data_IF_869525105308
#
_entry.id   IF_869525105308
#
_cell.length_a   1.000
_cell.length_b   1.000
_cell.length_c   1.000
_cell.angle_alpha   90.00
_cell.angle_beta   90.00
_cell.angle_gamma   90.00
#
_symmetry.space_group_name_H-M   'P 1'
#
loop_
_entity.id
_entity.type
_entity.pdbx_description
1 polymer ?
#
# COMPACT_ATOMS: atom_id res chain seq x y z
N UNK A 1 -48.53 -49.08 64.06
CA UNK A 1 -48.47 -47.48 63.68
C UNK A 1 -47.24 -48.04 62.72
N UNK A 2 -48.06 -47.16 61.14
CA UNK A 2 -47.17 -47.60 59.74
C UNK A 2 -46.73 -46.52 59.56
N UNK A 3 -45.23 -46.33 59.32
CA UNK A 3 -44.59 -45.65 58.43
C UNK A 3 -44.73 -45.77 57.28
N UNK A 4 -44.90 -44.43 56.34
CA UNK A 4 -45.24 -44.28 55.13
C UNK A 4 -43.60 -44.03 54.55
N UNK A 5 -42.74 -44.20 53.97
CA UNK A 5 -41.57 -43.47 52.96
C UNK A 5 -42.23 -42.74 51.74
N UNK A 6 -41.72 -41.50 51.93
CA UNK A 6 -42.26 -40.45 51.19
C UNK A 6 -40.92 -41.11 50.29
N UNK A 7 -40.65 -41.39 48.64
CA UNK A 7 -39.52 -41.13 47.87
C UNK A 7 -39.52 -39.96 46.80
N UNK A 8 -38.69 -39.00 46.99
CA UNK A 8 -38.52 -38.06 46.44
C UNK A 8 -37.69 -38.02 45.01
N UNK A 9 -38.30 -38.29 43.80
CA UNK A 9 -37.46 -38.27 42.88
C UNK A 9 -36.67 -36.98 42.48
N UNK A 10 -35.52 -37.15 42.32
CA UNK A 10 -34.69 -35.42 41.79
C UNK A 10 -34.67 -36.16 40.64
N UNK A 11 -35.30 -35.13 39.38
CA UNK A 11 -35.35 -35.35 38.14
C UNK A 11 -33.86 -34.27 38.26
N UNK A 12 -32.58 -34.51 37.79
CA UNK A 12 -31.63 -33.78 37.36
C UNK A 12 -31.70 -33.63 35.87
N UNK A 13 -31.94 -32.40 35.55
CA UNK A 13 -32.14 -31.77 34.19
C UNK A 13 -30.55 -31.31 33.26
N UNK A 14 -29.72 -32.41 33.31
CA UNK A 14 -28.71 -32.05 32.22
C UNK A 14 -29.19 -30.85 31.12
N UNK A 15 -28.57 -29.92 31.41
CA UNK A 15 -28.45 -28.66 30.53
C UNK A 15 -27.16 -29.06 29.45
N UNK A 16 -27.54 -29.65 28.19
CA UNK A 16 -26.05 -29.74 26.99
C UNK A 16 -26.15 -28.33 26.62
N UNK A 17 -24.85 -27.67 26.94
CA UNK A 17 -24.59 -26.02 26.42
C UNK A 17 -23.97 -26.42 25.26
N UNK A 18 -24.57 -26.29 24.00
CA UNK A 18 -24.34 -26.93 22.53
C UNK A 18 -23.34 -25.08 22.48
N UNK A 19 -21.93 -25.67 22.23
CA UNK A 19 -20.92 -24.90 22.34
C UNK A 19 -20.92 -24.61 20.80
N UNK A 20 -21.06 -23.25 20.51
CA UNK A 20 -21.02 -23.19 18.72
C UNK A 20 -19.55 -23.57 18.17
N UNK A 21 -19.44 -24.21 17.89
CA UNK A 21 -17.81 -24.09 17.04
C UNK A 21 -17.77 -22.40 16.56
N UNK A 22 -16.53 -21.99 17.57
CA UNK A 22 -15.64 -20.65 17.32
C UNK A 22 -15.53 -20.67 16.03
N UNK A 23 -15.84 -20.34 14.79
CA UNK A 23 -15.76 -20.32 13.57
C UNK A 23 -13.99 -19.50 13.48
N UNK A 24 -13.07 -20.19 13.42
CA UNK A 24 -12.10 -19.60 13.25
C UNK A 24 -11.70 -18.58 11.80
N UNK A 25 -11.61 -17.46 12.14
CA UNK A 25 -11.33 -16.36 11.55
C UNK A 25 -10.11 -16.21 10.56
N UNK A 26 -10.46 -16.24 9.11
CA UNK A 26 -9.56 -16.84 8.19
C UNK A 26 -8.70 -15.87 8.64
N UNK A 27 -7.22 -16.14 8.08
CA UNK A 27 -6.18 -15.53 8.20
C UNK A 27 -5.45 -14.93 6.98
N UNK A 28 -5.65 -13.57 6.44
CA UNK A 28 -5.25 -13.11 5.02
C UNK A 28 -4.10 -12.41 4.86
N UNK A 29 -2.61 -13.21 4.47
CA UNK A 29 -1.57 -12.51 4.74
C UNK A 29 -1.58 -11.11 3.26
N UNK A 30 -0.92 -10.28 3.96
CA UNK A 30 -0.92 -9.04 3.09
C UNK A 30 0.34 -8.04 2.86
N UNK A 31 1.14 -8.28 1.56
CA UNK A 31 2.33 -7.77 1.44
C UNK A 31 1.56 -6.35 1.64
N UNK A 32 2.81 -5.66 2.31
CA UNK A 32 3.50 -4.30 2.69
C UNK A 32 4.56 -3.80 2.57
N UNK A 33 4.82 -2.36 2.28
CA UNK A 33 6.02 -2.16 2.00
C UNK A 33 6.57 -1.09 3.26
N UNK A 34 7.72 -0.86 3.75
CA UNK A 34 8.24 -0.39 5.01
C UNK A 34 8.63 1.09 4.88
N UNK A 35 8.81 1.65 3.82
CA UNK A 35 9.32 2.31 3.17
C UNK A 35 8.33 3.92 2.29
N UNK A 36 7.06 4.17 2.46
CA UNK A 36 6.15 5.07 1.88
C UNK A 36 5.47 5.64 2.59
N UNK A 37 5.51 6.72 3.93
CA UNK A 37 4.65 7.30 3.93
C UNK A 37 4.11 8.51 3.29
N UNK A 38 2.49 8.29 3.17
CA UNK A 38 1.68 8.40 4.30
C UNK A 38 0.98 6.87 3.62
N UNK A 39 1.26 5.83 3.11
CA UNK A 39 0.52 5.02 2.34
C UNK A 39 1.03 3.74 3.29
N UNK A 40 2.20 3.28 3.34
CA UNK A 40 2.31 2.37 4.29
C UNK A 40 4.63 2.41 4.38
N UNK A 41 4.25 1.99 5.95
CA UNK A 41 5.67 2.90 6.30
C UNK A 41 6.17 1.60 7.24
N UNK A 42 7.54 1.22 8.23
CA UNK A 42 7.95 1.07 9.52
C UNK A 42 7.52 2.39 10.28
N UNK A 43 6.73 1.68 11.49
CA UNK A 43 6.62 2.74 12.39
C UNK A 43 7.84 1.95 13.79
N UNK A 44 8.94 2.81 13.74
CA UNK A 44 9.91 2.87 14.57
C UNK A 44 9.19 2.27 16.06
N UNK A 45 8.31 2.89 15.98
CA UNK A 45 8.15 2.57 17.51
C UNK A 45 7.19 1.51 18.14
N UNK A 46 6.45 1.02 17.27
CA UNK A 46 5.69 -0.21 17.44
C UNK A 46 6.25 -1.45 16.85
N UNK A 47 7.61 -0.96 15.68
CA UNK A 47 8.06 -2.25 14.77
C UNK A 47 7.21 -3.22 14.12
N UNK A 48 5.91 -2.11 13.66
CA UNK A 48 4.66 -2.47 12.68
C UNK A 48 4.98 -1.53 11.38
N UNK A 49 4.18 -2.00 10.61
CA UNK A 49 3.81 -1.91 9.25
C UNK A 49 2.83 -0.82 9.42
N UNK A 50 2.60 0.46 9.46
CA UNK A 50 1.05 1.43 9.55
C UNK A 50 1.13 2.38 8.33
N UNK A 51 0.12 2.71 8.16
CA UNK A 51 0.05 3.77 7.31
C UNK A 51 -1.46 3.73 6.68
N UNK A 52 -1.96 4.77 5.81
CA UNK A 52 -3.18 4.40 5.09
C UNK A 52 -4.09 3.56 4.52
N UNK A 53 -2.94 2.84 3.76
CA UNK A 53 -3.45 1.42 3.29
C UNK A 53 -3.43 0.03 4.28
N UNK A 54 -2.57 0.08 5.41
CA UNK A 54 -3.13 -0.20 6.23
C UNK A 54 -4.50 -0.47 7.17
N UNK A 55 -4.34 1.05 7.22
CA UNK A 55 -6.02 1.56 7.56
C UNK A 55 -7.00 0.96 6.98
N UNK A 56 -6.73 0.74 5.42
CA UNK A 56 -8.02 0.13 5.00
C UNK A 56 -8.21 -1.14 4.77
N UNK A 57 -6.92 -1.90 4.79
CA UNK A 57 -7.03 -3.46 4.50
C UNK A 57 -7.33 -3.84 5.71
N UNK A 58 -7.19 -3.25 6.94
CA UNK A 58 -7.54 -3.96 8.38
C UNK A 58 -9.17 -3.41 8.52
N UNK A 59 -10.06 -2.09 7.93
CA UNK A 59 -11.04 -1.88 7.63
C UNK A 59 -11.76 -2.68 6.92
N UNK A 60 -11.09 -3.15 5.28
CA UNK A 60 -11.58 -4.39 4.59
C UNK A 60 -11.67 -5.72 5.09
N UNK A 61 -10.55 -6.07 5.79
CA UNK A 61 -10.53 -7.43 7.00
C UNK A 61 -12.04 -7.21 7.72
N UNK A 62 -11.77 -6.75 8.32
CA UNK A 62 -13.04 -6.32 9.15
C UNK A 62 -14.52 -6.82 8.63
N UNK A 63 -14.88 -5.73 7.81
CA UNK A 63 -16.02 -5.48 6.48
C UNK A 63 -15.96 -7.12 6.07
N UNK A 64 -15.01 -7.64 5.69
CA UNK A 64 -15.32 -8.42 4.95
C UNK A 64 -15.37 -10.17 5.57
N UNK A 65 -15.26 -9.83 6.95
CA UNK A 65 -14.79 -11.03 8.11
C UNK A 65 -13.63 -11.97 8.12
N UNK A 66 -12.27 -10.86 7.62
CA UNK A 66 -10.94 -11.78 7.84
C UNK A 66 -9.87 -11.23 8.83
N UNK A 67 -9.40 -11.70 9.05
CA UNK A 67 -8.43 -11.27 9.74
C UNK A 67 -6.92 -10.78 9.19
N UNK A 68 -6.52 -9.61 9.43
CA UNK A 68 -5.19 -8.82 8.28
C UNK A 68 -4.06 -9.28 8.97
N UNK A 69 -3.05 -10.18 8.20
CA UNK A 69 -1.34 -10.27 8.84
C UNK A 69 -0.77 -9.93 7.80
N UNK A 70 0.32 -8.53 8.28
CA UNK A 70 0.96 -7.57 7.26
C UNK A 70 2.09 -8.24 7.11
N UNK A 71 2.65 -8.72 5.78
CA UNK A 71 3.70 -9.10 5.83
C UNK A 71 4.84 -7.91 4.87
N UNK A 72 5.69 -7.93 5.54
CA UNK A 72 6.62 -6.57 5.41
C UNK A 72 7.62 -7.03 4.38
N UNK A 73 8.01 -6.38 2.99
CA UNK A 73 8.26 -6.79 1.73
C UNK A 73 8.85 -5.40 0.76
N UNK A 74 10.50 -5.90 0.20
CA UNK A 74 10.15 -4.96 -0.50
C UNK A 74 9.28 -4.48 -1.82
N UNK A 75 9.12 -3.49 -2.48
CA UNK A 75 7.67 -2.89 -3.64
C UNK A 75 8.09 -4.09 -4.74
N UNK A 76 9.24 -4.10 -5.06
CA UNK A 76 9.76 -5.44 -6.56
C UNK A 76 9.80 -6.78 -6.13
N UNK A 77 9.41 -7.03 -4.51
CA UNK A 77 9.28 -8.28 -4.31
C UNK A 77 7.55 -8.86 -4.11
N UNK A 78 6.38 -7.58 -4.33
CA UNK A 78 4.56 -8.08 -4.11
C UNK A 78 3.92 -9.17 -4.92
N UNK A 79 4.48 -8.33 -6.23
CA UNK A 79 3.82 -9.18 -7.50
C UNK A 79 4.19 -10.45 -7.25
N UNK A 80 5.81 -11.03 -7.35
CA UNK A 80 6.06 -12.42 -7.20
C UNK A 80 5.88 -13.40 -6.06
N UNK A 81 5.71 -12.28 -4.60
CA UNK A 81 5.11 -13.06 -3.64
C UNK A 81 3.85 -13.48 -4.16
N UNK A 82 3.06 -12.79 -4.49
CA UNK A 82 1.59 -12.41 -4.65
C UNK A 82 0.99 -14.19 -5.73
N UNK A 83 1.74 -13.87 -6.58
CA UNK A 83 1.48 -14.73 -7.65
C UNK A 83 2.34 -16.27 -7.39
N UNK A 84 3.13 -16.30 -6.41
CA UNK A 84 3.95 -17.46 -5.65
C UNK A 84 3.00 -18.05 -4.59
N UNK A 85 2.04 -17.18 -4.11
CA UNK A 85 0.69 -17.62 -3.44
C UNK A 85 1.49 -18.00 -1.82
N UNK A 86 2.68 -16.75 -1.80
CA UNK A 86 3.32 -16.81 -0.24
C UNK A 86 2.04 -16.12 0.11
N UNK A 87 2.04 -14.40 -0.46
CA UNK A 87 1.18 -13.94 0.59
C UNK A 87 -0.58 -13.66 -0.63
N UNK A 88 -1.78 -13.34 -0.16
CA UNK A 88 -3.31 -13.32 -0.81
C UNK A 88 -3.05 -11.97 -1.12
N UNK A 89 -3.13 -11.22 -0.59
CA UNK A 89 -3.07 -9.77 -1.07
C UNK A 89 -2.29 -9.02 -1.33
N UNK A 90 -2.32 -7.78 -1.67
CA UNK A 90 -0.83 -6.43 -1.78
C UNK A 90 -2.11 -4.98 -1.36
N UNK A 91 -1.33 -4.77 -0.23
CA UNK A 91 -1.98 -3.43 0.18
C UNK A 91 -0.38 -2.36 0.16
N UNK A 92 -0.11 -1.49 -0.63
CA UNK A 92 1.39 -1.03 -0.90
C UNK A 92 0.92 0.08 -1.93
N UNK A 93 0.12 0.84 -2.00
CA UNK A 93 -0.21 1.78 -2.82
C UNK A 93 0.15 1.43 -4.31
N UNK A 94 0.15 0.66 -4.75
CA UNK A 94 0.34 -0.24 -5.95
C UNK A 94 -0.64 0.16 -6.92
N UNK A 95 0.05 1.18 -7.92
CA UNK A 95 -0.83 1.22 -9.26
C UNK A 95 -1.32 0.05 -10.31
N UNK A 96 -2.93 0.66 -10.61
CA UNK A 96 -3.24 -0.19 -11.35
C UNK A 96 -2.71 0.11 -12.79
N UNK A 97 -1.62 -0.89 -13.53
CA UNK A 97 -1.86 -0.79 -14.74
C UNK A 97 -2.00 -2.05 -15.45
N UNK A 98 -2.44 -1.55 -17.26
CA UNK A 98 -2.26 -3.02 -17.85
C UNK A 98 -1.43 -4.07 -17.54
N UNK A 99 -0.66 -3.95 -17.80
CA UNK A 99 1.02 -5.05 -17.66
C UNK A 99 0.77 -6.13 -16.32
N UNK A 100 0.59 -5.05 -15.00
CA UNK A 100 -0.12 -5.94 -13.55
C UNK A 100 -1.62 -6.60 -13.93
N UNK A 101 -2.43 -6.24 -14.70
CA UNK A 101 -3.63 -6.90 -15.11
C UNK A 101 -3.25 -8.47 -15.70
N UNK A 102 -2.58 -8.24 -16.34
CA UNK A 102 -2.05 -9.58 -16.89
C UNK A 102 -1.11 -10.90 -16.14
N UNK A 103 -1.15 -10.57 -15.05
CA UNK A 103 -0.73 -11.52 -14.03
C UNK A 103 -1.27 -11.23 -12.74
N UNK A 104 -1.86 -10.31 -12.23
CA UNK A 104 -3.13 -9.98 -11.12
C UNK A 104 -4.22 -9.53 -11.36
N UNK A 105 -5.15 -9.62 -10.23
CA UNK A 105 -6.73 -8.74 -10.44
C UNK A 105 -6.07 -7.82 -9.39
N UNK A 106 -7.09 -6.73 -9.51
CA UNK A 106 -7.46 -5.26 -8.68
C UNK A 106 -8.49 -5.05 -8.25
N UNK A 107 -8.50 -4.75 -6.92
CA UNK A 107 -9.74 -4.28 -6.74
C UNK A 107 -10.19 -2.66 -7.35
N UNK A 108 -11.58 -2.54 -7.06
CA UNK A 108 -11.50 -0.56 -7.64
C UNK A 108 -10.58 -0.29 -7.19
N UNK A 109 -10.77 1.19 -8.31
CA UNK A 109 -9.74 2.25 -7.06
C UNK A 109 -9.84 2.71 -6.32
N UNK A 110 -9.10 3.32 -5.25
CA UNK A 110 -8.86 3.65 -3.87
C UNK A 110 -8.79 5.15 -3.84
N UNK A 111 -7.37 5.50 -4.42
CA UNK A 111 -6.88 6.65 -4.39
C UNK A 111 -6.15 7.23 -6.44
N UNK A 112 -5.90 8.19 -6.05
CA UNK A 112 -5.51 8.62 -7.57
C UNK A 112 -4.11 9.75 -6.97
N UNK A 113 -3.04 9.41 -7.65
CA UNK A 113 -2.32 10.49 -7.78
C UNK A 113 -1.42 10.52 -9.09
N UNK A 114 -0.32 11.19 -9.35
CA UNK A 114 0.95 11.29 -10.22
C UNK A 114 2.48 10.64 -9.45
N UNK A 115 3.51 10.72 -9.99
CA UNK A 115 4.64 10.93 -9.88
C UNK A 115 4.72 12.08 -9.32
N UNK A 116 5.85 12.66 -8.29
CA UNK A 116 6.70 14.17 -7.71
C UNK A 116 7.57 13.83 -8.15
N UNK A 117 8.13 15.01 -8.98
CA UNK A 117 9.67 15.22 -9.33
C UNK A 117 10.63 16.07 -7.82
N UNK A 118 10.95 14.87 -7.68
CA UNK A 118 12.57 15.76 -6.77
C UNK A 118 13.99 16.20 -7.40
N UNK A 119 14.02 17.06 -7.01
CA UNK A 119 15.50 17.82 -7.62
C UNK A 119 16.85 18.06 -6.69
N UNK A 120 17.82 17.69 -6.73
CA UNK A 120 19.04 17.61 -5.93
C UNK A 120 18.87 19.33 -6.38
N UNK A 121 18.97 20.43 -5.45
CA UNK A 121 18.69 21.49 -5.13
C UNK A 121 20.05 21.94 -6.18
N UNK A 122 21.03 21.41 -6.30
CA UNK A 122 21.91 22.33 -7.34
C UNK A 122 22.05 22.28 -8.94
N UNK A 123 20.55 21.30 -8.73
CA UNK A 123 19.98 21.41 -10.40
C UNK A 123 19.51 22.49 -11.19
N UNK A 124 19.52 22.70 -12.17
CA UNK A 124 19.53 23.94 -12.77
C UNK A 124 17.97 24.36 -12.30
N UNK A 125 17.46 25.71 -12.70
CA UNK A 125 16.64 26.04 -12.23
C UNK A 125 15.58 26.44 -13.24
N UNK A 126 15.01 24.83 -14.09
CA UNK A 126 14.28 25.07 -14.96
C UNK A 126 13.11 24.40 -15.53
N UNK A 127 11.86 24.73 -16.44
CA UNK A 127 10.90 24.07 -16.24
C UNK A 127 11.18 22.62 -16.44
N UNK A 128 10.16 21.25 -15.99
CA UNK A 128 10.33 19.92 -16.21
C UNK A 128 8.86 20.07 -16.88
N UNK A 129 8.55 19.34 -17.98
CA UNK A 129 7.48 19.47 -18.35
C UNK A 129 6.81 17.78 -19.01
N UNK A 130 7.83 17.01 -18.77
CA UNK A 130 8.25 15.51 -19.04
C UNK A 130 9.38 15.22 -18.94
N UNK A 131 9.08 13.64 -19.00
CA UNK A 131 10.27 12.72 -19.12
C UNK A 131 11.89 13.26 -19.97
N UNK A 132 11.14 13.80 -21.05
CA UNK A 132 12.53 14.02 -22.01
C UNK A 132 13.09 15.10 -21.50
N UNK A 133 12.87 15.91 -20.74
CA UNK A 133 13.42 17.08 -19.96
C UNK A 133 14.52 16.75 -19.12
N UNK A 134 14.53 15.21 -18.35
CA UNK A 134 15.63 14.50 -18.11
C UNK A 134 17.37 14.36 -18.87
N UNK A 135 17.40 14.63 -19.69
CA UNK A 135 17.99 14.52 -20.65
C UNK A 135 19.64 14.90 -20.06
N UNK A 136 20.58 13.63 -20.15
CA UNK A 136 21.76 14.25 -19.68
C UNK A 136 21.82 14.04 -18.26
N UNK A 137 21.11 13.76 -17.51
CA UNK A 137 20.94 13.98 -15.97
C UNK A 137 20.76 12.39 -15.38
N UNK A 138 21.19 12.26 -14.24
CA UNK A 138 21.08 10.94 -13.57
C UNK A 138 19.56 11.16 -12.91
N UNK A 139 19.04 9.91 -13.37
CA UNK A 139 17.40 9.85 -12.47
C UNK A 139 17.42 8.66 -11.42
N UNK A 140 16.62 9.26 -10.54
CA UNK A 140 16.61 7.82 -9.64
C UNK A 140 15.08 7.23 -9.62
N UNK A 141 14.77 6.67 -9.13
CA UNK A 141 13.35 5.60 -9.51
C UNK A 141 13.60 4.16 -8.67
N UNK A 142 12.54 4.17 -8.15
CA UNK A 142 12.13 2.89 -6.62
C UNK A 142 11.64 1.87 -8.18
N UNK A 143 12.74 0.98 -7.84
CA UNK A 143 12.53 -0.70 -9.04
C UNK A 143 11.13 -1.16 -8.68
N UNK A 144 10.66 -1.81 -10.28
CA UNK A 144 9.50 -2.38 -9.70
C UNK A 144 7.95 -1.28 -9.51
N UNK A 145 8.27 0.16 -9.70
CA UNK A 145 7.02 1.07 -10.11
C UNK A 145 6.90 1.27 -11.37
N UNK A 146 5.80 2.00 -11.95
CA UNK A 146 5.21 1.94 -12.86
C UNK A 146 6.08 3.40 -13.86
N UNK A 147 7.11 4.15 -13.18
CA UNK A 147 7.51 5.04 -13.71
C UNK A 147 8.98 4.49 -14.56
N UNK A 148 9.36 3.26 -14.30
CA UNK A 148 10.62 2.63 -14.66
C UNK A 148 10.50 2.11 -16.36
N UNK A 149 9.18 1.95 -16.60
CA UNK A 149 9.34 1.57 -17.78
C UNK A 149 9.27 2.40 -19.40
N UNK A 150 8.15 3.80 -18.78
CA UNK A 150 8.22 5.48 -19.29
C UNK A 150 9.70 6.00 -19.75
N UNK A 151 9.97 5.71 -18.03
CA UNK A 151 11.89 6.83 -18.29
C UNK A 151 12.79 5.67 -19.28
N UNK A 152 12.46 4.55 -19.23
CA UNK A 152 14.07 3.55 -20.14
C UNK A 152 13.17 3.63 -21.58
N UNK A 153 12.16 4.91 -22.33
CA UNK A 153 11.96 5.24 -23.20
C UNK A 153 12.74 6.02 -23.87
N UNK A 154 12.97 7.01 -23.02
CA UNK A 154 12.86 8.51 -23.06
C UNK A 154 14.82 8.33 -23.52
N UNK A 155 15.14 8.81 -24.31
CA UNK A 155 16.67 8.61 -25.30
C UNK A 155 17.47 9.30 -24.24
N UNK A 156 18.71 9.35 -24.03
CA UNK A 156 19.77 10.47 -24.00
C UNK A 156 19.67 10.97 -22.08
N UNK A 157 18.82 9.84 -21.27
CA UNK A 157 19.21 9.76 -20.01
C UNK A 157 20.57 9.85 -19.94
N UNK A 158 21.30 10.25 -18.96
CA UNK A 158 22.91 10.08 -18.61
C UNK A 158 22.69 8.32 -17.74
N UNK A 159 21.95 8.14 -17.17
CA UNK A 159 21.94 7.10 -15.78
C UNK A 159 20.29 7.18 -15.38
N UNK A 160 19.52 5.90 -15.04
CA UNK A 160 18.61 5.51 -14.58
C UNK A 160 19.07 4.40 -13.31
N UNK A 161 18.86 5.09 -12.02
CA UNK A 161 19.84 4.34 -11.02
C UNK A 161 18.09 4.23 -10.24
N UNK A 162 18.02 2.36 -10.25
CA UNK A 162 16.77 2.03 -9.60
C UNK A 162 17.77 1.98 -8.28
N UNK A 163 16.51 2.10 -7.15
CA UNK A 163 16.65 2.17 -6.05
C UNK A 163 15.26 1.12 -5.49
N UNK A 164 15.55 0.15 -4.06
CA UNK A 164 14.95 -0.99 -3.83
C UNK A 164 14.04 0.46 -2.65
N UNK A 165 14.36 1.27 -1.91
CA UNK A 165 13.13 2.06 -1.44
C UNK A 165 13.89 3.97 -1.13
N UNK A 166 12.97 4.65 -1.12
CA UNK A 166 12.76 6.33 -1.02
C UNK A 166 14.10 6.20 -0.60
N UNK A 167 14.41 5.89 0.96
CA UNK A 167 15.35 6.43 2.01
C UNK A 167 16.78 6.60 0.70
N UNK A 168 16.86 5.97 -0.02
CA UNK A 168 18.99 5.67 -0.64
C UNK A 168 18.34 6.67 -1.69
N UNK A 169 17.68 6.69 -2.56
CA UNK A 169 17.61 7.80 -3.48
C UNK A 169 17.36 9.25 -2.94
N UNK A 170 16.70 9.29 -1.93
CA UNK A 170 16.94 10.56 -1.58
C UNK A 170 18.05 11.17 -0.62
N UNK A 171 18.92 9.95 -0.51
CA UNK A 171 20.61 10.26 0.35
C UNK A 171 21.38 10.72 -1.05
N UNK A 172 21.17 9.93 -2.22
CA UNK A 172 21.70 10.27 -3.28
C UNK A 172 21.39 11.67 -3.99
N UNK A 173 20.16 12.33 -3.97
CA UNK A 173 20.07 13.45 -4.55
C UNK A 173 20.42 14.29 -3.67
N UNK A 174 20.39 14.19 -1.85
CA UNK A 174 20.94 15.21 -1.16
C UNK A 174 22.55 15.48 -1.08
N UNK A 175 23.11 14.23 -1.30
CA UNK A 175 24.05 14.09 -1.99
C UNK A 175 25.12 15.07 -3.03
N UNK A 176 23.83 15.12 -4.38
CA UNK A 176 24.01 15.32 -5.48
C UNK A 176 24.61 14.19 -6.86
N UNK A 177 24.45 12.89 -6.25
CA UNK A 177 24.68 11.92 -6.57
C UNK A 177 24.20 11.26 -8.10
N UNK A 178 22.88 12.28 -7.91
CA UNK A 178 21.61 12.10 -8.59
C UNK A 178 21.26 13.36 -9.13
N UNK A 179 20.54 13.67 -10.25
CA UNK A 179 20.08 14.96 -10.12
C UNK A 179 18.66 14.83 -9.98
N UNK A 180 17.40 13.91 -10.49
CA UNK A 180 16.23 13.44 -10.38
C UNK A 180 15.83 12.62 -9.91
N UNK A 181 15.30 12.61 -8.82
CA UNK A 181 14.19 11.55 -8.09
C UNK A 181 12.98 11.45 -8.67
N UNK A 182 12.13 10.42 -8.83
CA UNK A 182 10.53 10.19 -9.00
C UNK A 182 10.59 9.34 -7.65
N UNK A 183 9.42 9.81 -7.44
CA UNK A 183 8.49 9.00 -6.15
C UNK A 183 6.96 9.43 -6.32
N UNK A 184 5.82 8.38 -5.74
CA UNK A 184 4.37 9.21 -5.53
C UNK A 184 4.54 10.18 -4.90
N UNK A 185 3.77 11.36 -5.73
CA UNK A 185 3.62 12.68 -5.21
C UNK A 185 3.39 13.22 -3.85
N UNK A 186 2.52 12.17 -3.13
CA UNK A 186 1.96 12.19 -1.53
C UNK A 186 3.55 11.95 -0.79
N UNK A 187 4.58 10.46 -1.45
CA UNK A 187 5.41 10.30 -0.32
C UNK A 187 6.56 11.61 -0.59
N UNK A 188 6.63 11.75 -1.88
CA UNK A 188 7.92 12.70 -2.00
C UNK A 188 7.44 14.56 -1.23
N UNK A 189 6.17 14.47 -1.24
CA UNK A 189 5.42 15.64 -0.61
C UNK A 189 5.56 15.81 1.12
N UNK A 190 5.64 14.90 1.46
CA UNK A 190 5.72 14.25 2.93
C UNK A 190 7.07 14.35 3.27
N UNK A 191 7.97 13.76 2.67
CA UNK A 191 9.57 13.39 3.36
C UNK A 191 10.32 14.84 3.18
N UNK A 192 9.89 15.89 1.80
CA UNK A 192 10.11 17.02 1.69
C UNK A 192 9.46 18.08 2.88
N UNK A 193 8.20 17.94 3.33
CA UNK A 193 7.62 18.58 4.30
C UNK A 193 8.58 18.40 5.77
N UNK A 194 9.38 17.32 6.27
CA UNK A 194 9.93 16.88 7.29
C UNK A 194 10.99 17.68 7.57
N UNK A 195 11.70 18.32 6.48
CA UNK A 195 12.79 19.37 6.62
C UNK A 195 14.17 18.87 6.78
N UNK A 196 14.31 17.37 6.69
CA UNK A 196 15.90 16.92 6.84
C UNK A 196 16.11 16.41 5.68
N UNK A 197 16.18 17.44 4.67
CA UNK A 197 16.79 17.01 3.24
C UNK A 197 17.05 18.67 2.72
N UNK A 198 17.97 18.86 3.34
CA UNK A 198 18.34 20.13 2.80
C UNK A 198 18.59 20.97 1.40
N UNK A 199 18.95 19.70 0.63
CA UNK A 199 19.51 19.65 -0.94
C UNK A 199 18.73 18.90 -1.54
N UNK A 200 17.57 19.01 -1.24
CA UNK A 200 16.90 18.43 -1.97
C UNK A 200 15.24 19.36 -1.92
N UNK A 201 14.69 19.38 -3.52
CA UNK A 201 13.61 20.62 -3.83
C UNK A 201 12.34 19.40 -4.24
N UNK A 202 11.18 19.69 -3.71
CA UNK A 202 10.10 19.27 -4.69
C UNK A 202 9.74 19.97 -5.95
N UNK A 203 9.67 19.86 -7.25
CA UNK A 203 9.29 20.95 -7.82
C UNK A 203 7.68 20.98 -7.83
N UNK A 204 7.21 21.80 -7.60
CA UNK A 204 5.64 21.77 -7.39
C UNK A 204 4.73 22.66 -8.44
N UNK A 205 5.94 22.64 -9.53
CA UNK A 205 5.09 23.31 -11.13
C UNK A 205 5.45 22.21 -12.08
N UNK A 206 5.94 21.02 -11.91
CA UNK A 206 6.08 19.87 -12.37
C UNK A 206 4.37 18.55 -12.37
N UNK A 207 4.08 18.69 -13.55
CA UNK A 207 3.23 18.22 -13.99
C UNK A 207 3.21 16.38 -14.25
N UNK A 208 2.69 16.08 -13.39
CA UNK A 208 3.06 14.49 -13.49
C UNK A 208 2.67 13.68 -15.19
N UNK A 209 3.48 13.19 -15.53
CA UNK A 209 3.80 12.22 -17.01
C UNK A 209 3.36 10.62 -16.73
N UNK A 210 3.03 9.86 -15.92
CA UNK A 210 2.43 8.73 -15.15
C UNK A 210 1.60 9.34 -14.16
N UNK A 211 0.46 9.29 -14.28
CA UNK A 211 -0.66 9.08 -13.55
C UNK A 211 -1.78 8.32 -13.19
N UNK A 212 -2.09 7.26 -11.68
CA UNK A 212 -2.66 6.37 -11.94
C UNK A 212 -3.26 6.38 -10.96
N UNK A 213 -4.46 5.37 -10.22
CA UNK A 213 -5.28 4.88 -9.65
C UNK A 213 -4.29 3.15 -8.81
N UNK A 214 -4.54 3.33 -7.24
CA UNK A 214 -4.12 1.98 -6.62
C UNK A 214 -5.24 1.69 -6.41
N UNK A 215 -5.24 0.22 -6.10
CA UNK A 215 -5.81 -0.39 -5.55
C UNK A 215 -5.20 -1.75 -4.37
N UNK A 216 -6.25 -2.38 -4.35
CA UNK A 216 -5.51 -3.55 -3.34
C UNK A 216 -5.50 -4.99 -4.83
N UNK A 217 -4.14 -5.89 -4.81
CA UNK A 217 -3.82 -6.57 -5.65
C UNK A 217 -4.19 -8.33 -4.92
N UNK A 218 -4.89 -9.40 -5.94
CA UNK A 218 -5.15 -10.51 -5.55
C UNK A 218 -4.42 -11.36 -6.63
N UNK A 219 -3.89 -12.94 -6.11
CA UNK A 219 -4.09 -13.86 -7.11
C UNK A 219 -4.77 -13.45 -8.08
N UNK A 220 -5.19 -13.79 -9.20
CA UNK A 220 -5.98 -14.33 -10.26
C UNK A 220 -6.98 -15.69 -10.06
N UNK A 221 -5.99 -16.67 -9.26
CA UNK A 221 -6.59 -17.61 -8.90
C UNK A 221 -8.14 -17.54 -7.43
N UNK A 222 -7.50 -16.54 -7.07
CA UNK A 222 -8.61 -16.13 -5.75
C UNK A 222 -10.05 -15.18 -6.37
N UNK A 223 -10.29 -15.29 -7.10
CA UNK A 223 -11.89 -13.93 -7.26
C UNK A 223 -12.85 -14.32 -6.29
N UNK A 224 -12.86 -15.35 -5.49
CA UNK A 224 -13.88 -15.30 -4.27
C UNK A 224 -12.87 -13.81 -3.25
N UNK A 225 -11.69 -13.82 -3.24
CA UNK A 225 -11.50 -12.76 -2.12
C UNK A 225 -11.47 -11.99 -2.48
N UNK A 226 -10.95 -11.70 -4.10
CA UNK A 226 -11.00 -10.07 -4.64
C UNK A 226 -12.82 -9.64 -4.37
N UNK A 227 -13.86 -10.78 -4.82
CA UNK A 227 -15.23 -10.03 -4.89
C UNK A 227 -15.37 -9.68 -3.37
N UNK A 228 -14.72 -10.25 -2.18
CA UNK A 228 -15.09 -9.82 -0.57
C UNK A 228 -14.57 -8.41 -0.28
N UNK A 229 -13.24 -8.42 -1.31
CA UNK A 229 -12.49 -7.25 -0.85
C UNK A 229 -12.94 -6.04 -1.63
N UNK A 230 -13.90 -5.80 -2.56
CA UNK A 230 -14.59 -5.17 -3.65
C UNK A 230 -16.01 -5.09 -2.70
N UNK A 231 -16.35 -5.99 -2.75
CA UNK A 231 -17.87 -5.39 -1.77
C UNK A 231 -17.42 -4.73 -0.55
N UNK A 232 -16.56 -5.08 0.90
CA UNK A 232 -15.83 -4.92 1.53
C UNK A 232 -15.81 -3.15 1.22
N UNK A 233 -14.98 -2.71 0.04
CA UNK A 233 -14.68 -1.45 -0.36
C UNK A 233 -16.02 -0.64 -0.63
N UNK A 234 -16.50 -1.19 -1.70
CA UNK A 234 -17.35 -0.47 -1.91
C UNK A 234 -18.90 -0.08 -0.59
N UNK A 235 -18.67 -0.58 0.75
CA UNK A 235 -19.41 -0.22 1.61
C UNK A 235 -18.84 0.57 2.22
N UNK A 236 -17.47 0.55 2.79
CA UNK A 236 -16.52 1.48 3.23
C UNK A 236 -16.64 3.25 2.67
N UNK A 237 -16.44 2.98 1.24
CA UNK A 237 -16.95 3.85 0.45
C UNK A 237 -18.03 4.79 0.97
N UNK A 238 -19.09 4.00 0.65
CA UNK A 238 -20.13 4.76 0.96
C UNK A 238 -20.69 5.01 1.98
N UNK A 239 -19.88 4.49 3.20
CA UNK A 239 -20.24 5.20 4.58
C UNK A 239 -19.06 5.94 5.09
N UNK A 240 -18.35 6.64 3.77
CA UNK A 240 -17.40 7.46 4.40
C UNK A 240 -16.01 7.22 5.11
N UNK A 241 -16.22 5.53 5.31
CA UNK A 241 -14.64 5.57 6.05
C UNK A 241 -13.39 5.76 5.03
N UNK A 242 -13.47 5.31 3.86
CA UNK A 242 -12.19 5.53 3.34
C UNK A 242 -11.58 6.93 2.98
N UNK A 243 -12.36 7.54 2.87
CA UNK A 243 -12.04 9.22 3.08
C UNK A 243 -12.08 9.91 4.25
N UNK A 244 -12.22 9.30 5.37
CA UNK A 244 -12.09 9.13 6.79
C UNK A 244 -10.64 8.98 6.75
N UNK A 245 -10.31 7.81 6.71
CA UNK A 245 -8.98 7.39 6.65
C UNK A 245 -7.96 7.92 5.82
N UNK A 246 -8.39 8.51 4.73
CA UNK A 246 -7.65 9.06 3.86
C UNK A 246 -7.20 10.68 4.00
N UNK A 247 -8.28 11.20 4.90
CA UNK A 247 -8.45 12.34 5.63
C UNK A 247 -7.11 12.21 6.75
N UNK A 248 -7.20 11.38 7.27
CA UNK A 248 -6.53 10.92 8.73
C UNK A 248 -4.73 10.89 8.33
N UNK A 249 -4.38 10.60 7.01
CA UNK A 249 -2.86 10.17 6.72
C UNK A 249 -2.96 11.53 5.62
N UNK A 250 -3.43 12.57 5.62
CA UNK A 250 -3.25 14.08 4.62
C UNK A 250 -3.25 13.66 3.18
N UNK A 251 -4.26 12.56 2.63
CA UNK A 251 -4.57 12.01 1.20
C UNK A 251 -6.34 13.12 0.87
N UNK A 252 -6.52 13.57 1.81
CA UNK A 252 -7.93 13.59 1.49
C UNK A 252 -7.91 15.36 0.31
N UNK A 253 -9.10 15.19 -0.31
CA UNK A 253 -9.18 16.95 -0.99
C UNK A 253 -9.53 17.86 -0.15
#
# INVERSE_FOLDING_TARGET
MKLKAFAVSFISTLAIAASAPALAQTVVKVGSTPTGVPFTFLNTKTNTIDGAMVDIINAVGKEAGFKVQIEPMPFSALIGSLTSKRIDLVSAAMYITPQRQEVVAFSEPIYRYGEGLMLAKATADKPFNSFDDFKGMSVGVQVGTAYVEPLKKVDGIKEIKLYDGSQDMIRDLNAGRIQVGLLDYPIAAYILSQGDNPNVRLDKSYKPTVIGSIGIAANKDNPELMAKVNAALAKLKANGTIDTILKKWGLGA
#
